data_IF_505793379030
#
_entry.id   IF_505793379030
#
_cell.length_a   1.000
_cell.length_b   1.000
_cell.length_c   1.000
_cell.angle_alpha   90.00
_cell.angle_beta   90.00
_cell.angle_gamma   90.00
#
_symmetry.space_group_name_H-M   'P 1'
#
loop_
_entity.id
_entity.type
_entity.pdbx_description
1 polymer ?
#
# COMPACT_ATOMS: atom_id res chain seq x y z
N UNK A 1 -5.21 0.73 12.06
CA UNK A 1 -5.59 -0.15 11.15
C UNK A 1 -4.82 0.28 9.74
N UNK A 2 -5.66 0.97 9.04
CA UNK A 2 -5.38 1.42 7.75
C UNK A 2 -3.59 2.00 7.56
N UNK A 3 -3.04 2.37 8.88
CA UNK A 3 -1.93 2.88 8.26
C UNK A 3 -0.77 1.95 8.78
N UNK A 4 -1.41 0.70 9.71
CA UNK A 4 -0.59 -0.35 9.48
C UNK A 4 -0.37 -1.05 8.64
N UNK A 5 -1.52 -1.07 8.08
CA UNK A 5 -1.99 -2.36 6.79
C UNK A 5 -1.21 -1.45 5.74
N UNK A 6 -1.09 -0.03 5.30
CA UNK A 6 -0.60 0.58 4.64
C UNK A 6 1.27 0.50 4.42
N UNK A 7 1.99 0.50 5.73
CA UNK A 7 3.13 0.57 5.86
C UNK A 7 3.72 -1.16 6.05
N UNK A 8 2.61 -1.94 6.23
CA UNK A 8 2.89 -3.25 5.32
C UNK A 8 3.15 -3.85 4.00
N UNK A 9 2.09 -3.20 2.97
CA UNK A 9 2.50 -2.71 1.93
C UNK A 9 3.29 -2.12 1.59
N UNK A 10 3.88 -1.31 2.00
CA UNK A 10 4.97 -0.11 1.54
C UNK A 10 6.16 -0.89 1.84
N UNK A 11 6.13 -1.87 2.94
CA UNK A 11 7.53 -2.36 3.30
C UNK A 11 7.76 -3.80 2.29
N UNK A 12 7.05 -4.50 1.36
CA UNK A 12 6.75 -5.25 0.26
C UNK A 12 7.06 -4.07 -0.88
N UNK A 13 6.55 -3.59 -1.35
CA UNK A 13 7.05 -2.73 -2.55
C UNK A 13 8.50 -1.59 -2.57
N UNK A 14 8.87 -1.61 -1.25
CA UNK A 14 10.07 -0.90 -0.58
C UNK A 14 11.65 -2.23 -0.86
N UNK A 15 11.31 -3.38 -0.58
CA UNK A 15 12.11 -5.11 -0.59
C UNK A 15 12.08 -4.72 -2.14
N UNK A 16 13.54 -4.60 -2.56
CA UNK A 16 14.08 -5.15 -3.56
C UNK A 16 13.80 -6.75 -4.08
N UNK A 17 14.23 -7.58 -3.19
CA UNK A 17 13.58 -9.31 -3.78
C UNK A 17 12.41 -9.38 -4.22
N UNK A 18 11.30 -8.61 -3.28
CA UNK A 18 10.21 -8.81 -3.72
C UNK A 18 9.59 -8.26 -4.90
N UNK A 19 10.21 -7.26 -5.12
CA UNK A 19 9.91 -6.37 -6.49
C UNK A 19 10.30 -6.59 -7.72
N UNK A 20 11.25 -7.64 -7.69
CA UNK A 20 12.12 -8.47 -8.50
C UNK A 20 11.68 -9.75 -8.72
N UNK A 21 11.13 -10.46 -7.94
CA UNK A 21 10.78 -12.01 -7.83
C UNK A 21 9.20 -12.42 -7.99
N UNK A 22 8.46 -11.07 -7.36
CA UNK A 22 7.05 -10.93 -7.23
C UNK A 22 6.41 -11.00 -9.13
N UNK A 23 5.49 -11.94 -9.18
CA UNK A 23 5.21 -11.67 -10.34
C UNK A 23 3.99 -10.76 -10.80
N UNK A 24 3.80 -9.64 -11.88
CA UNK A 24 3.46 -8.74 -11.93
C UNK A 24 1.76 -8.49 -11.69
N UNK A 25 1.33 -9.42 -11.31
CA UNK A 25 -0.15 -9.44 -10.98
C UNK A 25 -0.44 -9.49 -9.30
N UNK A 26 1.05 -10.06 -8.62
CA UNK A 26 1.04 -9.51 -7.01
C UNK A 26 2.01 -8.27 -7.26
N UNK A 27 2.65 -7.92 -7.70
CA UNK A 27 2.75 -6.56 -7.62
C UNK A 27 1.85 -5.36 -8.19
N UNK A 28 0.83 -5.06 -8.96
CA UNK A 28 -0.31 -4.53 -9.33
C UNK A 28 -1.26 -4.69 -8.11
N UNK A 29 -1.73 -5.88 -7.22
CA UNK A 29 -2.42 -6.27 -6.46
C UNK A 29 -1.86 -5.18 -4.62
N UNK A 30 -0.54 -5.38 -5.13
CA UNK A 30 -0.45 -4.60 -3.64
C UNK A 30 0.04 -2.92 -4.08
N UNK A 31 0.39 -2.87 -5.02
CA UNK A 31 -0.03 -1.40 -5.59
C UNK A 31 -1.36 -0.31 -5.61
N UNK A 32 -1.89 -1.11 -6.19
CA UNK A 32 -3.67 -1.13 -5.72
C UNK A 32 -4.01 -0.86 -4.39
N UNK A 33 -4.07 -1.57 -3.50
CA UNK A 33 -4.08 -1.60 -1.83
C UNK A 33 -3.05 -0.51 -1.32
N UNK A 34 -2.16 -0.10 -1.79
CA UNK A 34 -1.19 1.06 -1.63
C UNK A 34 -2.14 2.26 -1.82
N UNK A 35 -2.89 2.37 -3.04
CA UNK A 35 -3.59 3.35 -3.35
C UNK A 35 -4.71 3.55 -2.86
N UNK A 36 -5.58 2.21 -2.33
CA UNK A 36 -6.89 2.30 -1.58
C UNK A 36 -6.86 3.13 -0.36
N UNK A 37 -5.39 2.08 0.33
CA UNK A 37 -5.10 2.51 1.96
C UNK A 37 -4.92 4.14 1.63
N UNK A 38 -3.80 4.41 1.03
CA UNK A 38 -3.92 6.23 0.95
C UNK A 38 -4.85 7.09 0.76
N UNK A 39 -6.05 6.62 -0.30
CA UNK A 39 -6.80 7.33 -0.89
C UNK A 39 -8.16 7.39 0.55
N UNK A 40 -7.95 6.71 1.36
CA UNK A 40 -9.39 6.09 2.70
C UNK A 40 -8.46 6.71 3.97
N UNK A 41 -6.97 6.63 3.81
CA UNK A 41 -6.27 7.44 5.17
C UNK A 41 -6.26 9.15 5.05
N UNK A 42 -6.23 9.81 3.38
CA UNK A 42 -6.48 11.07 3.19
C UNK A 42 -7.95 11.50 3.28
N UNK A 43 -8.91 10.59 3.22
CA UNK A 43 -10.70 11.02 2.93
C UNK A 43 -10.60 11.13 4.81
N UNK A 44 -10.42 9.97 5.87
CA UNK A 44 -10.54 10.26 7.10
C UNK A 44 -9.55 11.46 7.93
N UNK A 45 -9.02 11.89 7.23
CA UNK A 45 -7.80 13.12 7.63
C UNK A 45 -8.28 14.41 7.35
N UNK A 46 -8.82 14.46 6.49
CA UNK A 46 -9.82 15.29 5.68
C UNK A 46 -10.79 15.25 6.69
N UNK A 47 -11.66 14.75 7.03
CA UNK A 47 -13.23 14.74 7.66
C UNK A 47 -12.62 14.85 9.51
N UNK A 48 -11.34 14.59 9.61
CA UNK A 48 -10.85 14.89 10.77
C UNK A 48 -10.24 16.84 11.28
N UNK A 49 -10.12 17.26 10.52
CA UNK A 49 -9.67 18.68 10.43
C UNK A 49 -10.83 19.24 10.32
#
# INVERSE_FOLDING_TARGET
YLEGFLKSVEAKLSNERFVQNAPAAVLEGERKKQSDALSKIAAIKEQLG
#
